data_IF_117146301166
#
_entry.id   IF_117146301166
#
_cell.length_a   1.000
_cell.length_b   1.000
_cell.length_c   1.000
_cell.angle_alpha   90.00
_cell.angle_beta   90.00
_cell.angle_gamma   90.00
#
_symmetry.space_group_name_H-M   'P 1'
#
loop_
_entity.id
_entity.type
_entity.pdbx_description
1 polymer ?
#
# COMPACT_ATOMS: atom_id res chain seq x y z
N UNK A 1 -10.41 19.51 22.93
CA UNK A 1 -11.22 19.10 21.81
C UNK A 1 -9.84 18.52 20.63
N UNK A 2 -9.97 17.46 20.50
CA UNK A 2 -9.22 16.80 19.38
C UNK A 2 -8.99 17.62 18.28
N UNK A 3 -7.91 18.15 17.76
CA UNK A 3 -7.42 18.48 16.32
C UNK A 3 -8.41 16.97 15.37
N UNK A 4 -8.59 17.28 14.81
CA UNK A 4 -8.88 15.79 13.69
C UNK A 4 -7.53 15.94 12.98
N UNK A 5 -7.40 14.47 13.28
CA UNK A 5 -6.08 14.11 12.58
C UNK A 5 -6.24 14.65 10.91
N UNK A 6 -5.36 15.00 10.16
CA UNK A 6 -5.04 15.42 9.29
C UNK A 6 -5.26 13.82 8.46
N UNK A 7 -5.69 14.30 7.64
CA UNK A 7 -6.46 13.16 6.18
C UNK A 7 -5.17 12.10 6.41
N UNK A 8 -3.99 13.33 5.56
CA UNK A 8 -3.00 12.98 4.94
C UNK A 8 -1.63 12.85 6.10
N UNK A 9 -2.25 12.52 7.95
CA UNK A 9 -1.27 12.67 8.66
C UNK A 9 -0.16 11.08 9.01
N UNK A 10 -0.90 10.39 7.99
CA UNK A 10 -0.39 9.00 7.44
C UNK A 10 -0.93 8.31 6.01
N UNK A 11 0.65 7.04 5.77
CA UNK A 11 0.32 6.63 5.02
C UNK A 11 -0.57 5.56 5.08
N UNK A 12 -1.92 5.35 3.61
CA UNK A 12 -2.47 4.05 3.87
C UNK A 12 -2.94 3.65 2.55
N UNK A 13 -2.53 2.29 2.70
CA UNK A 13 -3.30 1.76 1.37
C UNK A 13 -4.15 0.40 1.89
N UNK A 14 -5.12 0.57 1.02
CA UNK A 14 -6.52 -0.14 1.30
C UNK A 14 -6.34 -1.03 1.07
N UNK A 15 -7.40 -2.44 1.14
CA UNK A 15 -7.52 -3.45 1.02
C UNK A 15 -6.95 -3.75 -0.78
N UNK A 16 -6.68 -5.02 -1.06
CA UNK A 16 -6.55 -5.52 -2.56
C UNK A 16 -5.79 -4.73 -3.37
N UNK A 17 -4.94 -3.98 -2.70
CA UNK A 17 -3.98 -2.97 -3.19
C UNK A 17 -2.45 -3.73 -4.08
N UNK A 18 -2.43 -3.36 -5.21
CA UNK A 18 -0.92 -3.96 -5.72
C UNK A 18 -0.04 -3.39 -6.14
N UNK A 19 0.76 -3.03 -5.82
CA UNK A 19 2.38 -2.79 -6.14
C UNK A 19 2.90 -3.58 -6.88
N UNK A 20 2.79 -3.14 -8.39
CA UNK A 20 3.73 -4.01 -9.31
C UNK A 20 5.39 -3.17 -9.26
N UNK A 21 6.45 -3.61 -10.01
CA UNK A 21 7.68 -2.71 -9.91
C UNK A 21 7.59 -1.56 -10.76
N UNK A 22 6.66 -1.20 -11.92
CA UNK A 22 6.53 -0.23 -11.95
C UNK A 22 5.29 0.41 -11.88
N UNK A 23 4.14 0.13 -11.38
CA UNK A 23 2.75 0.38 -11.47
C UNK A 23 1.69 0.81 -9.93
N UNK A 24 1.86 1.43 -9.31
CA UNK A 24 0.36 1.19 -7.97
C UNK A 24 -0.90 1.50 -8.84
N UNK A 25 -1.49 0.01 -8.58
CA UNK A 25 -2.58 -0.32 -9.18
C UNK A 25 -4.24 -0.26 -7.84
N UNK A 26 -4.81 0.51 -7.98
CA UNK A 26 -5.79 0.21 -6.64
C UNK A 26 -7.24 0.23 -7.34
N UNK A 27 -8.32 -0.30 -6.85
CA UNK A 27 -9.58 -0.13 -7.44
C UNK A 27 -10.43 1.11 -7.10
N UNK A 28 -9.85 1.56 -5.74
CA UNK A 28 -9.76 3.42 -5.29
C UNK A 28 -9.28 4.36 -5.89
N UNK A 29 -9.65 5.92 -5.43
CA UNK A 29 -8.83 6.94 -5.16
C UNK A 29 -7.49 6.79 -5.05
N UNK A 30 -6.56 7.29 -5.83
CA UNK A 30 -5.18 7.78 -5.22
C UNK A 30 -4.70 9.39 -4.82
N UNK A 31 -4.47 9.51 -3.70
CA UNK A 31 -4.50 10.84 -2.89
C UNK A 31 -2.68 10.83 -2.41
N UNK A 32 -2.07 11.75 -3.40
CA UNK A 32 -0.71 12.44 -3.37
C UNK A 32 -0.37 13.60 -2.28
N UNK A 33 -0.50 13.70 -1.13
CA UNK A 33 -0.09 14.60 -0.69
C UNK A 33 0.93 15.83 -1.36
N UNK A 34 1.31 16.79 -1.10
CA UNK A 34 2.24 17.68 -1.85
C UNK A 34 3.69 17.56 -1.04
N UNK A 35 4.45 18.01 -2.33
CA UNK A 35 6.11 17.99 -1.91
C UNK A 35 6.57 16.25 -2.11
N UNK A 36 5.67 15.41 -2.81
CA UNK A 36 6.36 13.98 -3.11
C UNK A 36 6.73 13.68 -3.77
N UNK A 37 7.06 12.94 -3.74
CA UNK A 37 7.76 12.02 -5.42
C UNK A 37 7.10 10.44 -5.32
N UNK A 38 6.77 10.27 -6.19
CA UNK A 38 6.14 8.46 -6.99
C UNK A 38 6.74 8.36 -8.19
N UNK A 39 7.89 7.27 -7.43
CA UNK A 39 8.66 7.28 -8.94
C UNK A 39 8.38 6.19 -9.99
N UNK A 40 6.96 5.65 -9.66
CA UNK A 40 6.50 4.48 -10.58
C UNK A 40 5.05 5.36 -10.84
N UNK A 41 4.70 4.47 -12.20
CA UNK A 41 2.96 5.07 -12.50
C UNK A 41 2.10 4.60 -11.51
N UNK A 42 1.09 5.18 -11.54
CA UNK A 42 -0.42 5.28 -10.87
C UNK A 42 -1.58 4.84 -11.40
N UNK A 43 -2.18 4.01 -10.97
CA UNK A 43 -3.91 3.64 -11.94
C UNK A 43 -4.80 3.56 -10.74
N UNK A 44 -5.86 4.18 -10.65
CA UNK A 44 -6.76 3.93 -9.92
C UNK A 44 -8.29 4.78 -10.28
N UNK A 45 -9.38 4.81 -9.55
CA UNK A 45 -10.23 5.09 -9.94
C UNK A 45 -10.42 6.99 -10.51
N UNK A 46 -10.12 7.45 -9.22
CA UNK A 46 -9.47 9.15 -9.34
C UNK A 46 -7.99 9.08 -8.93
N UNK A 47 -7.48 10.46 -9.27
CA UNK A 47 -5.92 10.70 -9.03
C UNK A 47 -5.60 12.17 -8.44
N UNK A 48 -5.41 12.35 -7.48
CA UNK A 48 -5.74 13.66 -6.77
C UNK A 48 -3.86 14.24 -6.62
N UNK A 49 -3.40 14.91 -7.12
CA UNK A 49 -2.20 15.32 -6.58
C UNK A 49 -1.64 16.68 -5.69
N UNK A 50 -1.20 16.74 -4.82
CA UNK A 50 -1.27 17.62 -4.17
C UNK A 50 -0.29 18.86 -4.81
N UNK A 51 0.23 20.15 -4.50
CA UNK A 51 1.33 21.41 -5.00
C UNK A 51 2.66 20.30 -4.83
N UNK A 52 3.36 20.53 -6.02
CA UNK A 52 4.48 19.80 -6.35
C UNK A 52 5.26 18.42 -6.09
N UNK A 53 3.99 17.73 -6.85
CA UNK A 53 4.28 16.37 -6.96
C UNK A 53 5.21 16.15 -8.29
N UNK A 54 6.16 14.80 -7.94
CA UNK A 54 6.66 14.23 -8.68
C UNK A 54 6.51 12.94 -8.92
N UNK A 55 5.88 12.71 -10.61
CA UNK A 55 5.52 10.93 -10.86
C UNK A 55 6.50 10.90 -11.77
N UNK A 56 7.83 9.61 -11.28
CA UNK A 56 7.87 9.09 -12.40
C UNK A 56 7.66 8.34 -13.59
N UNK A 57 6.02 8.07 -13.78
CA UNK A 57 5.71 6.97 -14.62
C UNK A 57 4.21 7.71 -14.77
N UNK A 58 3.54 6.98 -15.97
CA UNK A 58 2.21 7.03 -16.28
C UNK A 58 1.37 7.15 -15.12
N UNK A 59 0.17 8.37 -15.41
CA UNK A 59 -1.29 8.10 -14.77
C UNK A 59 -2.43 7.91 -15.14
N UNK A 60 -2.90 7.02 -15.15
CA UNK A 60 -4.23 6.62 -15.49
C UNK A 60 -5.10 6.95 -14.56
N UNK A 61 -6.18 7.45 -14.96
CA UNK A 61 -7.47 7.67 -14.33
C UNK A 61 -8.43 7.53 -14.34
N UNK A 62 -9.42 6.57 -14.43
CA UNK A 62 -10.76 6.04 -14.83
C UNK A 62 -11.57 7.09 -14.67
N UNK A 63 -11.31 7.62 -13.68
CA UNK A 63 -12.49 8.99 -13.63
C UNK A 63 -11.38 10.09 -13.81
N UNK A 64 -11.96 11.01 -12.34
CA UNK A 64 -11.20 12.28 -12.64
C UNK A 64 -9.37 12.33 -12.55
N UNK A 65 -8.96 13.22 -12.71
CA UNK A 65 -7.66 13.49 -12.44
C UNK A 65 -7.67 14.75 -12.39
N UNK A 66 -7.13 14.85 -11.07
CA UNK A 66 -6.46 16.26 -10.29
C UNK A 66 -5.13 16.45 -10.35
N UNK A 67 -4.20 17.61 -11.20
CA UNK A 67 -2.48 17.80 -10.65
C UNK A 67 -2.31 19.43 -10.09
N UNK A 68 -2.14 19.95 -8.78
CA UNK A 68 -2.06 20.75 -8.06
C UNK A 68 -0.85 21.94 -9.09
N UNK A 69 -0.65 22.61 -8.35
CA UNK A 69 0.23 23.89 -8.71
C UNK A 69 1.93 22.49 -8.93
N UNK A 70 2.58 22.92 -9.89
CA UNK A 70 4.07 23.03 -10.01
C UNK A 70 3.95 20.96 -9.68
N UNK A 71 3.09 20.41 -10.47
CA UNK A 71 3.31 19.03 -10.49
C UNK A 71 4.08 18.86 -11.65
N UNK A 72 4.86 17.71 -11.76
CA UNK A 72 5.60 17.31 -12.98
C UNK A 72 5.39 15.79 -13.36
N UNK A 73 4.81 15.21 -14.18
CA UNK A 73 4.86 13.69 -14.98
C UNK A 73 5.78 12.97 -15.89
N UNK A 74 7.08 12.45 -15.41
CA UNK A 74 7.40 11.70 -16.46
C UNK A 74 6.80 10.43 -17.15
N UNK A 75 5.64 10.91 -17.69
CA UNK A 75 4.98 10.00 -18.41
C UNK A 75 3.78 10.10 -19.14
N UNK A 76 2.79 9.78 -19.10
CA UNK A 76 0.94 9.79 -19.96
C UNK A 76 0.20 10.17 -19.05
N UNK A 77 -0.38 11.20 -19.47
CA UNK A 77 -1.49 11.26 -18.31
C UNK A 77 -2.78 10.82 -18.82
N UNK A 78 -3.49 9.73 -18.56
CA UNK A 78 -5.00 8.83 -19.13
C UNK A 78 -6.00 9.75 -18.63
N UNK A 79 -6.82 9.88 -18.69
CA UNK A 79 -7.69 10.58 -17.98
C UNK A 79 -9.24 9.73 -18.33
N UNK A 80 -9.99 9.09 -17.90
CA UNK A 80 -11.27 8.57 -18.40
C UNK A 80 -12.47 9.75 -18.29
N UNK A 81 -12.90 10.67 -17.00
CA UNK A 81 -13.42 11.51 -17.41
C UNK A 81 -12.77 13.13 -17.63
N UNK A 82 -12.80 13.69 -16.38
CA UNK A 82 -12.37 15.05 -16.45
C UNK A 82 -11.06 15.29 -16.10
N UNK A 83 -10.31 16.45 -16.66
CA UNK A 83 -8.99 16.34 -16.12
C UNK A 83 -8.94 18.37 -15.70
N UNK A 84 -7.99 18.41 -14.46
CA UNK A 84 -7.70 19.51 -13.85
C UNK A 84 -6.09 20.04 -13.62
N UNK A 85 -5.54 20.19 -14.19
CA UNK A 85 -4.47 20.84 -14.16
C UNK A 85 -4.13 22.40 -13.60
N UNK A 86 -3.25 22.50 -12.43
CA UNK A 86 -2.90 23.67 -11.42
C UNK A 86 -1.70 24.42 -12.50
N UNK A 87 -1.38 25.97 -12.01
CA UNK A 87 -0.22 26.65 -12.49
C UNK A 87 0.88 25.92 -12.70
N UNK A 88 1.90 25.82 -14.05
CA UNK A 88 3.25 25.36 -14.26
C UNK A 88 3.05 23.45 -13.99
N UNK A 89 1.81 23.14 -14.20
CA UNK A 89 2.16 21.41 -14.38
C UNK A 89 3.12 21.22 -16.02
N UNK A 90 3.90 19.88 -15.58
CA UNK A 90 4.47 19.86 -16.84
C UNK A 90 4.54 18.40 -16.75
N UNK A 91 4.01 17.63 -17.93
CA UNK A 91 3.71 16.29 -18.56
C UNK A 91 4.91 15.92 -19.47
N UNK A 92 5.69 15.67 -19.82
CA UNK A 92 6.68 15.01 -20.79
C UNK A 92 6.15 14.27 -21.42
N UNK A 93 5.09 13.01 -21.65
CA UNK A 93 4.45 12.31 -22.21
C UNK A 93 3.26 13.16 -22.98
N UNK A 94 1.89 12.54 -23.22
CA UNK A 94 0.50 13.06 -23.63
C UNK A 94 0.20 13.20 -22.48
N UNK A 95 -1.66 14.08 -22.81
CA UNK A 95 -2.16 14.05 -22.37
C UNK A 95 -3.90 13.78 -22.57
N UNK A 96 -3.89 12.49 -22.37
CA UNK A 96 -5.13 12.17 -23.18
C UNK A 96 -6.75 12.23 -22.26
N UNK A 97 -7.76 13.29 -22.24
CA UNK A 97 -8.58 13.47 -21.28
C UNK A 97 -10.09 12.27 -22.45
N UNK A 98 -11.11 12.12 -21.29
CA UNK A 98 -12.23 11.84 -22.40
C UNK A 98 -13.49 12.80 -22.23
N UNK A 99 -13.38 13.71 -20.78
CA UNK A 99 -14.28 14.34 -20.79
C UNK A 99 -13.81 15.83 -20.94
N UNK A 100 -14.09 17.41 -20.12
CA UNK A 100 -13.25 18.25 -20.21
C UNK A 100 -12.22 18.47 -19.23
N UNK A 101 -11.63 19.17 -19.80
CA UNK A 101 -9.96 20.16 -19.57
C UNK A 101 -10.23 21.53 -18.57
N UNK A 102 -9.71 21.53 -17.53
CA UNK A 102 -9.05 22.62 -17.07
C UNK A 102 -7.98 22.81 -16.81
N UNK A 103 -7.45 23.88 -17.78
CA UNK A 103 -5.96 23.82 -17.42
C UNK A 103 -5.14 25.61 -17.43
N UNK A 104 -4.34 25.28 -15.99
CA UNK A 104 -4.27 26.36 -15.45
C UNK A 104 -3.06 27.10 -16.58
N UNK A 105 -2.39 28.54 -16.05
CA UNK A 105 -1.23 28.82 -16.49
C UNK A 105 -0.11 28.42 -16.41
N UNK A 106 0.50 28.48 -17.61
CA UNK A 106 1.97 27.90 -17.95
C UNK A 106 2.11 26.54 -17.92
N UNK A 107 1.09 25.98 -18.34
CA UNK A 107 1.32 24.52 -18.46
C UNK A 107 1.85 23.92 -19.45
N UNK A 108 3.04 22.82 -19.22
CA UNK A 108 3.78 22.28 -20.69
C UNK A 108 3.26 21.05 -20.48
N UNK A 109 3.21 20.48 -21.76
CA UNK A 109 3.02 19.16 -22.24
C UNK A 109 3.95 18.57 -23.40
N UNK A 110 4.77 17.65 -23.22
CA UNK A 110 5.72 17.64 -24.64
C UNK A 110 5.18 16.71 -25.47
N UNK A 111 4.53 15.82 -25.49
CA UNK A 111 4.27 15.00 -26.63
C UNK A 111 2.80 15.84 -27.47
N UNK A 112 1.97 16.75 -26.69
CA UNK A 112 0.49 17.49 -26.98
C UNK A 112 -0.49 16.56 -26.03
N UNK A 113 -1.55 16.75 -26.63
CA UNK A 113 -2.78 16.55 -25.79
C UNK A 113 -3.98 16.25 -26.10
N UNK A 114 -4.57 15.78 -26.43
CA UNK A 114 -6.23 15.17 -26.70
C UNK A 114 -7.63 15.12 -25.97
N UNK A 115 -8.09 15.82 -26.06
CA UNK A 115 -9.80 16.19 -25.31
C UNK A 115 -10.96 15.97 -26.20
N UNK A 116 -11.31 15.32 -25.38
CA UNK A 116 -12.90 15.05 -26.55
C UNK A 116 -14.10 15.95 -25.91
N UNK A 117 -13.76 16.57 -24.68
CA UNK A 117 -14.90 17.53 -23.84
C UNK A 117 -14.24 18.96 -24.10
N UNK A 118 -14.63 20.26 -23.39
CA UNK A 118 -14.46 21.65 -23.46
C UNK A 118 -12.99 21.58 -22.61
N UNK A 119 -11.81 22.34 -23.16
CA UNK A 119 -11.28 23.11 -22.84
C UNK A 119 -10.75 24.37 -22.47
N UNK A 120 -10.77 24.19 -20.94
CA UNK A 120 -11.33 25.88 -20.29
C UNK A 120 -9.68 26.08 -20.00
N UNK A 121 -9.03 27.60 -20.27
CA UNK A 121 -8.02 27.71 -19.55
C UNK A 121 -8.24 28.70 -18.28
N UNK A 122 -8.24 28.24 -17.32
CA UNK A 122 -7.96 28.70 -15.94
C UNK A 122 -7.57 27.96 -14.59
N UNK A 123 -6.79 28.75 -14.15
CA UNK A 123 -5.96 27.79 -12.87
C UNK A 123 -7.46 27.52 -11.90
N UNK A 124 -7.62 26.04 -11.95
CA UNK A 124 -8.61 25.42 -11.13
C UNK A 124 -8.56 25.59 -9.76
N UNK A 125 -9.10 26.53 -8.94
CA UNK A 125 -9.20 26.57 -7.61
C UNK A 125 -9.16 24.92 -7.14
N UNK A 126 -8.14 25.41 -5.78
CA UNK A 126 -7.59 24.16 -5.08
C UNK A 126 -9.10 23.53 -4.71
N UNK A 127 -9.04 22.41 -4.43
CA UNK A 127 -11.04 21.78 -4.06
C UNK A 127 -11.10 22.07 -2.49
N UNK A 128 -9.92 21.94 -1.76
CA UNK A 128 -9.98 22.68 -0.21
C UNK A 128 -10.56 24.20 -0.06
N UNK A 129 -9.83 24.60 -0.56
CA UNK A 129 -10.17 26.04 -0.82
C UNK A 129 -11.99 25.95 -1.44
N UNK A 130 -12.17 25.61 -2.41
CA UNK A 130 -13.71 25.54 -2.78
C UNK A 130 -14.49 25.03 -1.91
N UNK A 131 -14.37 24.15 -1.18
CA UNK A 131 -15.02 23.20 0.23
C UNK A 131 -14.92 24.42 1.28
N UNK A 132 -14.41 25.07 1.33
CA UNK A 132 -14.06 26.03 2.56
C UNK A 132 -14.84 26.90 1.98
N UNK A 133 -14.99 27.81 1.28
CA UNK A 133 -15.99 28.87 0.57
C UNK A 133 -17.34 28.73 0.40
N UNK A 134 -17.76 26.90 0.07
CA UNK A 134 -18.95 26.90 -0.01
C UNK A 134 -19.70 26.56 1.09
N UNK A 135 -18.80 25.77 2.00
CA UNK A 135 -19.16 25.55 3.24
C UNK A 135 -19.02 27.00 4.44
N UNK A 136 -18.20 28.01 3.98
CA UNK A 136 -18.23 29.11 4.45
C UNK A 136 -19.89 29.73 4.07
N UNK A 137 -19.74 29.87 2.89
CA UNK A 137 -21.27 29.90 2.15
C UNK A 137 -23.14 29.77 2.39
N UNK A 138 -22.98 28.82 2.56
CA UNK A 138 -23.89 27.52 3.65
C UNK A 138 -24.28 28.47 4.54
N UNK A 139 -22.85 28.32 5.49
CA UNK A 139 -23.25 29.01 7.18
C UNK A 139 -23.56 30.19 7.12
N UNK A 140 -23.07 31.21 5.97
CA UNK A 140 -23.69 32.50 6.32
C UNK A 140 -24.90 32.30 5.61
N UNK A 141 -25.17 31.37 4.52
CA UNK A 141 -27.29 31.47 4.23
C UNK A 141 -28.08 31.06 5.80
N UNK A 142 -27.18 30.54 6.75
CA UNK A 142 -28.17 29.61 7.57
C UNK A 142 -28.71 28.23 7.23
N UNK A 143 -28.13 27.91 6.23
CA UNK A 143 -27.95 26.22 5.38
C UNK A 143 -27.46 25.50 6.28
N UNK A 144 -27.59 25.26 7.65
CA UNK A 144 -26.67 24.30 8.59
C UNK A 144 -26.73 22.66 8.39
N UNK A 145 -27.95 22.49 7.86
CA UNK A 145 -28.54 21.31 7.64
C UNK A 145 -27.84 20.85 5.91
N UNK A 146 -27.51 21.98 5.34
CA UNK A 146 -26.88 20.94 3.91
C UNK A 146 -25.38 21.43 4.44
N UNK A 147 -24.74 22.53 5.13
CA UNK A 147 -23.58 22.12 5.91
C UNK A 147 -22.81 20.67 6.17
N UNK A 148 -23.92 20.51 7.27
CA UNK A 148 -23.97 18.97 7.57
C UNK A 148 -24.05 17.80 6.84
N UNK A 149 -25.03 17.63 5.97
CA UNK A 149 -25.02 16.64 4.82
C UNK A 149 -24.01 16.31 3.75
N UNK A 150 -23.18 18.39 3.41
CA UNK A 150 -21.92 17.81 2.94
C UNK A 150 -20.34 16.88 3.53
N UNK A 151 -20.62 17.69 4.84
CA UNK A 151 -19.92 16.95 5.77
C UNK A 151 -20.10 15.11 5.61
N UNK A 152 -21.23 14.17 6.34
CA UNK A 152 -21.73 13.37 6.35
C UNK A 152 -21.52 12.40 5.08
N UNK A 153 -21.54 13.29 3.41
CA UNK A 153 -21.71 12.91 2.17
C UNK A 153 -19.93 12.74 2.50
N UNK A 154 -18.96 13.34 2.53
CA UNK A 154 -17.25 13.38 3.04
C UNK A 154 -16.96 12.24 3.83
N UNK A 155 -17.93 12.03 4.34
CA UNK A 155 -17.57 11.05 5.70
C UNK A 155 -18.35 9.06 5.55
N UNK A 156 -19.40 9.09 4.56
CA UNK A 156 -20.30 8.35 4.10
C UNK A 156 -19.37 7.40 2.78
N UNK A 157 -19.35 6.10 2.70
CA UNK A 157 -19.29 5.61 1.34
C UNK A 157 -18.45 5.76 0.32
N UNK A 158 -17.36 5.59 0.72
CA UNK A 158 -16.35 5.47 -0.72
C UNK A 158 -16.49 3.90 -0.34
N UNK A 159 -16.80 3.05 -2.00
CA UNK A 159 -17.04 1.59 -1.78
C UNK A 159 -15.85 1.08 -1.65
N UNK A 160 -14.95 1.70 -1.99
CA UNK A 160 -13.33 1.68 -1.42
C UNK A 160 -12.51 2.82 -1.01
N UNK A 161 -11.73 2.33 0.18
CA UNK A 161 -10.66 3.56 0.90
C UNK A 161 -9.84 3.48 -0.25
N UNK A 162 -9.76 5.28 -0.35
CA UNK A 162 -8.50 5.41 -0.85
C UNK A 162 -6.90 5.41 -0.71
N UNK A 163 -5.97 5.08 -1.71
CA UNK A 163 -4.72 5.41 -1.68
C UNK A 163 -4.19 6.55 -0.79
N UNK A 164 -3.83 6.63 0.20
CA UNK A 164 -3.24 8.07 0.61
C UNK A 164 -1.74 8.20 1.29
N UNK A 165 -0.96 9.01 0.10
CA UNK A 165 0.63 9.36 0.27
C UNK A 165 0.20 10.56 0.95
N UNK A 166 1.27 10.23 2.11
CA UNK A 166 1.26 11.89 3.06
C UNK A 166 1.76 12.40 2.67
N UNK A 167 1.89 13.94 2.95
CA UNK A 167 2.87 14.93 2.07
C UNK A 167 4.60 14.54 2.53
N UNK A 168 5.21 15.31 1.39
CA UNK A 168 7.05 14.98 1.91
C UNK A 168 7.38 13.30 1.88
N UNK A 169 6.43 12.70 1.24
CA UNK A 169 6.65 11.20 1.14
C UNK A 169 7.48 10.69 -0.46
N UNK A 170 8.55 9.78 -0.06
CA UNK A 170 9.46 9.02 -1.40
C UNK A 170 8.64 7.99 -1.34
N UNK A 171 8.31 7.54 -2.21
CA UNK A 171 7.64 6.11 -2.61
C UNK A 171 8.35 5.36 -4.21
N UNK A 172 8.77 4.37 -4.08
CA UNK A 172 9.42 3.76 -5.14
C UNK A 172 9.53 2.39 -5.00
N UNK A 173 9.71 1.68 -5.74
CA UNK A 173 9.99 0.13 -5.88
C UNK A 173 10.83 -0.01 -5.12
N UNK A 174 11.80 0.48 -5.06
CA UNK A 174 12.85 0.09 -3.84
C UNK A 174 12.49 0.24 -2.67
N UNK A 175 12.27 1.44 -2.28
CA UNK A 175 11.25 2.08 -0.74
C UNK A 175 10.13 2.98 -0.52
N UNK A 176 9.51 3.11 0.26
CA UNK A 176 8.42 3.36 0.80
C UNK A 176 8.59 3.75 2.12
N UNK A 177 8.85 5.42 1.71
CA UNK A 177 9.60 6.35 2.85
C UNK A 177 8.89 7.61 3.36
N UNK A 178 7.96 7.08 4.58
CA UNK A 178 6.82 8.38 5.40
C UNK A 178 7.34 9.04 6.56
N UNK A 179 7.22 9.91 6.83
CA UNK A 179 7.54 10.33 8.06
C UNK A 179 6.20 10.21 9.14
N UNK A 180 5.23 10.08 8.72
CA UNK A 180 4.10 9.53 9.13
C UNK A 180 3.93 7.66 9.74
N UNK A 181 2.80 7.32 10.49
CA UNK A 181 2.20 6.03 10.55
C UNK A 181 2.26 5.77 9.00
N UNK A 182 2.18 4.08 9.16
CA UNK A 182 1.75 3.45 7.65
C UNK A 182 0.87 2.21 7.97
N UNK A 183 0.00 2.62 7.18
CA UNK A 183 -1.22 1.17 7.38
C UNK A 183 -1.22 0.44 6.29
N UNK A 184 -1.02 -0.39 6.22
CA UNK A 184 -0.95 -1.36 4.75
C UNK A 184 -2.77 -2.20 5.09
N UNK A 185 -3.47 -2.28 3.73
CA UNK A 185 -4.60 -3.23 4.38
C UNK A 185 -4.75 -4.71 4.22
N UNK A 186 -5.63 -5.63 3.99
CA UNK A 186 -5.46 -6.85 4.07
C UNK A 186 -5.20 -6.98 2.21
N UNK A 187 -4.73 -8.18 2.08
CA UNK A 187 -4.51 -9.02 0.91
C UNK A 187 -4.00 -8.24 0.01
N UNK A 188 -3.02 -7.18 0.23
CA UNK A 188 -1.97 -6.22 -0.18
C UNK A 188 -1.11 -7.32 -1.20
N UNK A 189 -0.65 -7.31 -2.08
CA UNK A 189 0.91 -7.16 -2.57
C UNK A 189 1.61 -5.71 -2.90
N UNK A 190 2.98 -5.75 -1.77
CA UNK A 190 3.58 -4.69 -2.11
C UNK A 190 4.98 -4.75 -2.54
N UNK A 191 5.67 -3.72 -3.31
CA UNK A 191 7.47 -4.24 -3.54
C UNK A 191 7.91 -2.77 -3.00
N UNK A 192 8.70 -3.75 -2.60
CA UNK A 192 10.13 -2.66 -1.81
C UNK A 192 9.93 -2.18 -0.43
N UNK A 193 11.04 -1.63 0.00
CA UNK A 193 11.52 -1.55 1.69
C UNK A 193 10.25 0.16 2.34
N UNK A 194 9.59 -0.35 3.40
CA UNK A 194 8.68 0.13 3.36
C UNK A 194 9.42 0.93 4.88
N UNK A 195 9.17 1.95 5.24
CA UNK A 195 9.64 3.07 6.39
C UNK A 195 9.14 3.97 6.63
N UNK A 196 8.75 3.97 8.42
CA UNK A 196 7.48 4.77 8.82
C UNK A 196 8.08 4.84 10.29
N UNK A 197 7.37 6.10 10.89
CA UNK A 197 7.23 6.19 12.54
C UNK A 197 6.44 4.81 12.91
N UNK A 198 5.36 4.17 12.40
CA UNK A 198 4.37 3.01 12.83
C UNK A 198 4.28 2.18 11.37
N UNK A 199 4.00 0.84 11.90
CA UNK A 199 3.57 0.17 11.09
C UNK A 199 2.22 -0.81 11.13
N UNK A 200 1.46 -0.91 10.58
CA UNK A 200 0.25 -1.68 10.86
C UNK A 200 0.08 -2.25 9.50
N UNK A 201 0.31 -3.65 9.47
CA UNK A 201 -0.16 -4.62 8.63
C UNK A 201 -1.23 -5.55 8.58
N UNK A 202 -1.98 -5.44 7.44
CA UNK A 202 -3.21 -5.94 7.13
C UNK A 202 -3.14 -7.98 7.04
N UNK A 203 -3.61 -8.81 7.20
CA UNK A 203 -3.88 -9.97 6.73
C UNK A 203 -3.93 -10.49 5.63
N UNK A 204 -2.91 -11.73 5.25
CA UNK A 204 -2.90 -12.14 4.05
C UNK A 204 -2.21 -11.42 2.61
N UNK A 205 -1.38 -10.70 3.25
CA UNK A 205 -0.20 -9.61 2.82
C UNK A 205 0.50 -10.33 2.36
N UNK A 206 1.73 -9.94 1.13
CA UNK A 206 2.71 -10.06 0.26
C UNK A 206 3.28 -9.09 0.78
N UNK A 207 4.34 -8.88 1.34
CA UNK A 207 5.67 -7.83 1.10
C UNK A 207 6.89 -8.09 0.68
N UNK A 208 7.46 -7.66 -0.23
CA UNK A 208 8.68 -8.26 -1.09
C UNK A 208 10.02 -6.87 -0.66
N UNK A 209 10.27 -6.89 0.58
CA UNK A 209 10.79 -5.53 0.55
C UNK A 209 11.41 -6.28 2.28
N UNK A 210 11.88 -4.74 3.07
CA UNK A 210 11.92 -5.41 4.37
C UNK A 210 11.06 -4.12 4.99
N UNK A 211 10.65 -4.18 6.22
CA UNK A 211 10.00 -3.18 7.24
C UNK A 211 10.49 -2.51 8.30
N UNK A 212 10.70 -1.56 8.50
CA UNK A 212 11.84 -0.83 9.06
C UNK A 212 10.66 0.28 9.88
N UNK A 213 10.26 0.51 11.07
CA UNK A 213 9.38 1.84 11.93
C UNK A 213 10.36 2.12 12.77
N UNK A 214 10.19 3.34 13.42
CA UNK A 214 10.39 3.83 14.79
C UNK A 214 10.40 3.77 15.73
N UNK A 215 8.63 3.31 15.97
CA UNK A 215 7.64 2.49 16.83
C UNK A 215 7.76 1.02 16.53
N UNK A 216 6.17 0.91 16.39
CA UNK A 216 6.38 -0.19 16.91
C UNK A 216 5.77 -1.00 14.92
N UNK A 217 5.76 -2.52 15.24
CA UNK A 217 5.01 -2.81 13.74
C UNK A 217 4.17 -3.82 14.23
N UNK A 218 3.04 -3.77 13.79
CA UNK A 218 1.81 -4.89 13.77
C UNK A 218 1.73 -5.85 12.41
N UNK A 219 1.85 -6.94 12.40
CA UNK A 219 1.64 -8.11 11.19
C UNK A 219 0.72 -8.85 11.43
N UNK A 220 -0.41 -8.90 11.10
CA UNK A 220 -1.64 -9.48 11.32
C UNK A 220 -1.62 -10.79 10.42
N UNK A 221 -2.98 -11.44 10.66
CA UNK A 221 -2.52 -13.19 10.17
C UNK A 221 -2.04 -13.25 8.52
N UNK A 222 -1.49 -14.57 8.42
CA UNK A 222 -1.18 -15.39 7.42
C UNK A 222 -0.56 -13.98 6.49
N UNK A 223 0.39 -13.24 6.57
CA UNK A 223 1.01 -12.32 6.08
C UNK A 223 2.33 -12.62 5.63
N UNK A 224 3.20 -12.24 4.77
CA UNK A 224 4.19 -12.87 4.18
C UNK A 224 5.27 -11.87 3.66
N UNK A 225 6.69 -11.75 4.65
CA UNK A 225 7.61 -10.55 4.75
C UNK A 225 8.93 -11.23 3.91
N UNK A 226 9.07 -10.96 2.91
CA UNK A 226 10.63 -11.76 2.26
C UNK A 226 11.55 -10.92 2.71
N UNK A 227 11.61 -9.77 3.75
CA UNK A 227 13.08 -9.12 4.11
C UNK A 227 12.71 -9.14 5.75
N UNK A 228 13.88 -8.15 5.95
CA UNK A 228 13.92 -7.92 7.47
C UNK A 228 13.09 -7.35 7.78
N UNK A 229 12.68 -7.54 9.54
CA UNK A 229 11.33 -6.48 10.49
C UNK A 229 12.20 -6.06 11.40
N UNK A 230 12.54 -4.68 11.34
CA UNK A 230 13.80 -3.84 12.18
C UNK A 230 12.67 -2.88 12.97
N UNK A 231 12.83 -2.81 14.06
CA UNK A 231 12.49 -1.37 14.95
C UNK A 231 13.22 -0.79 15.74
N UNK A 232 13.09 0.69 16.25
CA UNK A 232 13.90 1.39 16.67
C UNK A 232 13.64 1.58 18.18
N UNK A 233 13.10 1.15 18.18
CA UNK A 233 12.37 1.32 20.16
C UNK A 233 10.78 0.97 20.27
N UNK A 234 10.00 -0.10 19.67
CA UNK A 234 8.90 -0.22 19.79
C UNK A 234 9.04 -2.13 19.73
N UNK A 235 7.58 -2.14 20.14
CA UNK A 235 6.82 -3.72 20.18
C UNK A 235 7.12 -3.96 18.76
N UNK A 236 7.24 -5.24 18.10
CA UNK A 236 6.90 -5.93 17.18
C UNK A 236 6.01 -7.04 17.80
N UNK A 237 4.75 -6.76 16.98
CA UNK A 237 3.58 -7.81 16.74
C UNK A 237 3.57 -8.93 16.10
N UNK A 238 3.51 -10.09 15.78
CA UNK A 238 3.47 -10.72 14.88
C UNK A 238 2.29 -11.96 14.84
N UNK A 239 1.40 -11.83 14.09
CA UNK A 239 -0.18 -12.68 14.33
C UNK A 239 0.09 -14.16 13.60
N UNK A 240 -0.95 -14.72 13.50
CA UNK A 240 -0.69 -16.24 13.64
C UNK A 240 -1.01 -16.54 12.00
N UNK A 241 0.45 -17.36 11.64
CA UNK A 241 0.74 -17.86 10.46
C UNK A 241 1.09 -16.80 9.55
N UNK A 242 1.84 -15.80 10.26
CA UNK A 242 2.94 -14.79 9.56
C UNK A 242 3.93 -15.64 9.32
N UNK A 243 4.80 -15.47 8.20
CA UNK A 243 6.32 -16.20 7.64
C UNK A 243 6.99 -14.58 7.14
N UNK A 244 7.95 -14.58 8.13
CA UNK A 244 9.27 -13.57 7.73
C UNK A 244 10.34 -14.59 7.19
N UNK A 245 11.20 -14.02 6.14
CA UNK A 245 12.19 -14.98 5.56
C UNK A 245 13.41 -14.22 6.17
N UNK A 246 13.17 -12.51 6.44
CA UNK A 246 14.37 -12.00 7.48
C UNK A 246 15.10 -12.24 8.55
N UNK A 247 15.39 -11.46 8.71
CA UNK A 247 15.85 -11.08 10.43
C UNK A 247 14.86 -10.78 11.09
N UNK A 248 14.52 -10.68 12.31
CA UNK A 248 13.72 -9.58 13.24
C UNK A 248 14.95 -8.92 14.68
N UNK A 249 14.72 -7.78 13.94
CA UNK A 249 15.14 -6.65 15.39
C UNK A 249 14.36 -5.63 15.71
N UNK A 250 14.36 -5.88 17.16
CA UNK A 250 13.35 -5.19 17.64
C UNK A 250 13.69 -5.07 19.29
N UNK A 251 13.33 -3.77 20.17
CA UNK A 251 13.23 -3.48 21.62
C UNK A 251 12.44 -4.73 21.77
N UNK A 252 10.99 -4.66 21.85
CA UNK A 252 10.00 -6.02 22.66
C UNK A 252 9.44 -6.84 21.43
N UNK A 253 8.84 -8.14 21.28
CA UNK A 253 8.71 -8.76 20.77
C UNK A 253 7.22 -9.32 21.02
N UNK A 254 6.47 -9.49 20.27
CA UNK A 254 4.84 -10.24 20.57
C UNK A 254 4.94 -11.83 19.60
N UNK A 255 5.19 -12.35 19.70
CA UNK A 255 5.14 -13.56 18.76
C UNK A 255 4.19 -14.66 18.64
N UNK A 256 2.82 -14.81 17.66
CA UNK A 256 2.15 -15.70 17.63
C UNK A 256 2.98 -17.48 17.44
N UNK A 257 2.55 -18.21 18.43
CA UNK A 257 2.87 -19.48 18.31
C UNK A 257 2.98 -19.90 17.07
N UNK A 258 1.75 -20.04 15.98
CA UNK A 258 2.05 -20.44 14.21
C UNK A 258 2.85 -19.43 13.23
N UNK A 259 3.44 -18.92 14.41
CA UNK A 259 4.36 -17.57 13.05
C UNK A 259 6.05 -18.53 12.90
N UNK A 260 6.38 -18.26 11.75
CA UNK A 260 7.68 -19.09 11.19
C UNK A 260 8.44 -17.36 11.27
N UNK A 261 9.64 -17.54 11.17
CA UNK A 261 11.02 -16.82 11.07
C UNK A 261 12.24 -17.61 10.85
N UNK A 262 12.56 -17.45 9.08
CA UNK A 262 13.21 -18.45 8.59
C UNK A 262 14.88 -17.19 9.12
N UNK A 263 15.14 -16.35 9.78
CA UNK A 263 16.16 -15.73 9.71
C UNK A 263 16.43 -15.35 11.42
N UNK A 264 17.46 -14.74 11.46
CA UNK A 264 17.59 -14.62 13.09
C UNK A 264 17.11 -13.62 13.87
N UNK A 265 16.32 -13.73 15.38
CA UNK A 265 15.92 -13.30 15.72
C UNK A 265 16.47 -12.40 17.07
N UNK A 266 16.85 -11.27 16.71
CA UNK A 266 17.20 -10.54 18.30
C UNK A 266 16.13 -9.18 18.85
N UNK A 267 16.05 -9.29 19.88
CA UNK A 267 15.25 -8.58 21.17
C UNK A 267 16.07 -8.43 22.01
N UNK A 268 16.00 -6.99 22.37
CA UNK A 268 16.67 -6.30 23.43
C UNK A 268 16.04 -6.70 25.02
N UNK A 269 14.89 -6.66 24.66
CA UNK A 269 13.71 -6.40 25.96
C UNK A 269 12.95 -7.90 25.88
N UNK A 270 11.70 -7.82 26.28
CA UNK A 270 10.96 -8.76 26.37
C UNK A 270 10.54 -9.50 25.15
N UNK A 271 10.26 -10.88 25.06
CA UNK A 271 9.96 -11.89 24.19
C UNK A 271 8.48 -12.66 24.87
N UNK A 272 7.43 -12.30 24.07
CA UNK A 272 6.51 -12.89 24.62
C UNK A 272 5.62 -13.71 23.81
N UNK A 273 5.36 -15.01 24.00
CA UNK A 273 4.96 -16.28 22.67
C UNK A 273 3.53 -16.26 23.14
N UNK A 274 2.45 -15.41 22.02
CA UNK A 274 1.31 -15.54 22.37
C UNK A 274 0.59 -16.84 21.62
N UNK A 275 -0.24 -17.24 22.64
CA UNK A 275 -0.93 -18.56 21.60
C UNK A 275 -2.87 -17.82 21.50
N UNK A 276 -3.23 -17.91 20.03
CA UNK A 276 -4.22 -17.27 19.36
C UNK A 276 -5.22 -17.93 19.94
N UNK A 277 -5.17 -19.33 20.65
CA UNK A 277 -6.25 -20.50 20.40
C UNK A 277 -6.94 -20.22 21.65
N UNK A 278 -6.42 -18.87 22.54
CA UNK A 278 -7.86 -18.88 23.46
C UNK A 278 -8.60 -17.34 23.52
N UNK A 279 -9.80 -17.53 22.60
CA UNK A 279 -10.98 -16.83 22.47
C UNK A 279 -11.95 -17.37 21.53
N UNK A 280 -12.31 -18.49 20.83
CA UNK A 280 -13.87 -18.41 20.53
C UNK A 280 -14.45 -19.63 21.47
N UNK A 281 -14.51 -18.28 22.76
CA UNK A 281 -16.12 -18.77 23.49
C UNK A 281 -16.87 -18.48 22.14
N UNK A 282 -17.46 -19.81 21.65
CA UNK A 282 -19.01 -19.96 21.20
C UNK A 282 -20.03 -19.29 21.89
N UNK A 283 -20.64 -18.30 21.59
CA UNK A 283 -21.82 -17.85 22.23
C UNK A 283 -22.91 -19.21 22.48
N UNK A 284 -22.47 -19.21 23.97
CA UNK A 284 -23.41 -20.25 24.47
C UNK A 284 -25.02 -19.63 24.22
N UNK A 285 -26.02 -20.96 23.50
CA UNK A 285 -26.97 -21.09 23.06
C UNK A 285 -27.56 -20.71 24.29
N UNK A 286 -28.91 -19.52 24.93
CA UNK A 286 -29.05 -19.53 25.68
C UNK A 286 -30.27 -20.42 25.13
N UNK A 287 -30.70 -21.61 26.01
CA UNK A 287 -31.98 -22.40 26.08
C UNK A 287 -32.30 -22.84 27.57
N UNK A 288 -33.13 -22.04 27.60
CA UNK A 288 -33.51 -22.35 29.14
C UNK A 288 -34.67 -23.78 29.09
N UNK A 289 -33.70 -24.57 30.08
CA UNK A 289 -34.57 -25.83 30.65
C UNK A 289 -34.03 -26.36 31.48
N UNK A 290 -35.43 -26.09 32.58
CA UNK A 290 -35.54 -26.35 33.72
C UNK A 290 -34.91 -27.86 34.75
N UNK A 291 -34.90 -28.17 36.35
CA UNK A 291 -34.30 -28.97 36.59
C UNK A 291 -35.85 -30.06 36.76
N UNK A 292 -35.03 -31.26 36.04
CA UNK A 292 -36.00 -32.20 36.60
C UNK A 292 -35.37 -33.40 37.24
N UNK A 293 -34.91 -33.93 38.08
CA UNK A 293 -35.45 -35.04 38.85
C UNK A 293 -34.91 -36.40 38.58
N UNK A 294 -33.48 -36.95 39.56
CA UNK A 294 -32.84 -38.19 39.86
C UNK A 294 -34.17 -39.29 39.89
N UNK A 295 -33.52 -40.17 38.83
CA UNK A 295 -33.51 -41.46 39.44
C UNK A 295 -32.56 -42.43 39.59
N UNK A 296 -32.01 -42.95 40.91
CA UNK A 296 -31.26 -43.61 41.65
C UNK A 296 -31.57 -45.14 41.01
N UNK A 297 -30.56 -46.07 40.26
CA UNK A 297 -30.98 -47.46 39.92
C UNK A 297 -29.61 -47.84 40.16
N UNK A 298 -29.45 -48.85 40.86
CA UNK A 298 -27.68 -49.43 41.41
C UNK A 298 -27.36 -50.25 40.23
N UNK A 299 -25.66 -50.81 40.96
CA UNK A 299 -25.10 -52.07 40.35
C UNK A 299 -24.54 -52.29 39.05
N UNK A 300 -23.64 -52.76 38.85
CA UNK A 300 -22.06 -53.14 39.28
C UNK A 300 -21.27 -53.65 38.28
N UNK A 301 -19.88 -53.61 38.98
CA UNK A 301 -18.65 -54.58 38.15
C UNK A 301 -18.32 -54.18 37.23
N UNK A 302 -16.78 -53.88 37.06
CA UNK A 302 -15.39 -54.38 36.76
C UNK A 302 -14.41 -53.55 36.49
N UNK A 303 -13.50 -53.69 36.75
CA UNK A 303 -11.90 -54.18 37.03
C UNK A 303 -11.54 -53.98 35.39
N UNK A 304 -10.98 -53.22 34.90
CA UNK A 304 -9.43 -53.69 34.11
C UNK A 304 -8.76 -52.38 33.79
N UNK A 305 -7.02 -52.55 34.37
CA UNK A 305 -5.72 -51.49 34.43
C UNK A 305 -5.21 -51.93 32.84
N UNK A 306 -4.98 -50.70 32.34
CA UNK A 306 -4.14 -51.13 31.27
C UNK A 306 -3.46 -49.48 30.99
N UNK A 307 -1.83 -49.96 30.64
CA UNK A 307 -0.69 -48.80 31.38
C UNK A 307 -0.85 -47.61 29.82
N UNK A 308 -0.21 -46.42 30.21
CA UNK A 308 -0.04 -45.80 28.87
C UNK A 308 0.81 -45.83 27.78
N UNK A 309 0.79 -45.95 26.55
CA UNK A 309 1.56 -46.12 25.23
C UNK A 309 2.20 -45.26 25.18
N UNK A 310 3.98 -45.33 25.31
CA UNK A 310 4.99 -44.70 24.76
C UNK A 310 5.01 -44.12 23.74
N UNK A 311 4.85 -42.82 22.66
CA UNK A 311 5.43 -42.76 21.18
C UNK A 311 6.84 -42.65 21.35
N UNK A 312 7.70 -43.04 20.61
CA UNK A 312 9.12 -42.86 20.10
C UNK A 312 8.78 -41.91 18.83
N UNK A 313 9.66 -41.20 19.39
CA UNK A 313 10.55 -40.18 18.51
C UNK A 313 11.37 -40.54 17.54
N UNK A 314 11.86 -40.87 16.03
CA UNK A 314 12.59 -40.89 15.51
C UNK A 314 13.40 -39.89 14.61
N UNK A 315 14.47 -39.06 14.99
CA UNK A 315 15.51 -38.33 14.41
C UNK A 315 16.05 -38.89 13.13
N UNK A 316 15.94 -37.74 11.92
CA UNK A 316 16.70 -37.94 10.66
C UNK A 316 17.47 -37.05 10.79
N UNK A 317 18.80 -36.88 11.23
CA UNK A 317 19.85 -36.02 10.43
C UNK A 317 20.42 -36.51 9.55
N UNK A 318 20.49 -35.89 8.31
CA UNK A 318 21.36 -35.54 7.17
C UNK A 318 22.37 -34.72 7.47
N UNK A 319 23.49 -35.94 7.62
CA UNK A 319 25.10 -34.95 7.42
C UNK A 319 25.44 -34.78 5.80
N UNK A 320 26.02 -33.31 5.62
CA UNK A 320 26.60 -33.58 4.25
C UNK A 320 28.26 -32.77 4.58
N UNK A 321 28.81 -33.40 4.69
CA UNK A 321 30.45 -33.06 5.01
C UNK A 321 30.86 -32.33 2.93
N UNK A 322 31.55 -30.93 3.06
CA UNK A 322 32.00 -30.52 2.53
C UNK A 322 33.42 -30.45 1.76
N UNK A 323 33.69 -30.54 0.91
CA UNK A 323 35.09 -30.66 0.34
C UNK A 323 35.43 -29.91 -0.96
N UNK A 324 35.72 -28.66 -0.71
CA UNK A 324 37.21 -27.50 -1.07
C UNK A 324 38.16 -28.42 -2.24
N UNK A 325 39.06 -27.56 -3.23
CA UNK A 325 39.29 -26.23 -3.21
C UNK A 325 39.53 -26.23 -4.66
N UNK A 326 39.36 -25.17 -5.66
CA UNK A 326 41.34 -24.01 -6.15
C UNK A 326 40.69 -22.82 -6.79
N UNK A 327 41.53 -21.80 -6.22
CA UNK A 327 41.78 -20.81 -7.45
C UNK A 327 42.28 -20.94 -8.59
N UNK A 328 42.30 -19.93 -9.40
CA UNK A 328 42.53 -18.51 -9.86
C UNK A 328 42.63 -18.40 -11.32
N UNK A 329 42.95 -16.73 -10.97
CA UNK A 329 43.70 -15.57 -11.59
C UNK A 329 42.41 -15.40 -13.58
N UNK A 330 42.44 -14.31 -13.44
CA UNK A 330 42.06 -13.42 -14.88
C UNK A 330 41.60 -12.28 -15.01
N UNK A 331 42.11 -10.79 -14.79
CA UNK A 331 41.98 -9.58 -15.48
C UNK A 331 41.93 -9.62 -16.84
N UNK A 332 41.17 -8.56 -17.43
CA UNK A 332 41.49 -8.21 -18.59
C UNK A 332 40.26 -7.09 -18.28
N UNK A 333 40.86 -5.69 -19.31
CA UNK A 333 40.09 -4.47 -18.91
C UNK A 333 39.79 -4.07 -20.51
N UNK A 334 38.90 -2.96 -20.65
CA UNK A 334 38.18 -2.31 -21.58
C UNK A 334 38.72 -2.54 -23.12
N UNK A 335 38.62 -1.71 -23.68
CA UNK A 335 38.48 -0.68 -24.92
C UNK A 335 37.09 -0.02 -25.32
N UNK A 336 37.05 1.29 -25.23
CA UNK A 336 36.13 2.65 -25.54
C UNK A 336 35.65 2.48 -26.83
N UNK A 337 34.68 2.77 -27.82
CA UNK A 337 34.46 3.71 -28.71
C UNK A 337 33.43 4.63 -28.85
N UNK A 338 33.73 5.59 -29.15
CA UNK A 338 33.03 7.11 -29.44
C UNK A 338 32.40 6.88 -30.84
N UNK A 339 31.90 7.77 -30.45
CA UNK A 339 31.42 8.80 -32.24
C UNK A 339 29.82 8.64 -32.87
N UNK A 340 29.03 9.60 -32.44
CA UNK A 340 28.34 10.37 -33.32
C UNK A 340 27.05 10.10 -34.22
N UNK A 341 26.04 10.98 -34.24
CA UNK A 341 25.34 11.80 -35.06
C UNK A 341 23.91 10.99 -35.74
N UNK A 342 23.13 11.41 -35.44
CA UNK A 342 22.07 12.58 -35.78
C UNK A 342 21.11 11.74 -36.96
N UNK A 343 19.45 12.47 -36.83
CA UNK A 343 18.37 12.39 -37.60
C UNK A 343 18.19 10.79 -38.48
N UNK A 344 16.99 10.41 -38.47
CA UNK A 344 15.79 10.93 -39.47
C UNK A 344 14.37 10.23 -38.99
N UNK A 345 13.62 11.63 -39.22
CA UNK A 345 12.05 11.67 -39.16
C UNK A 345 11.17 10.23 -40.19
N UNK A 346 10.55 9.58 -39.31
CA UNK A 346 9.87 9.11 -40.42
C UNK A 346 8.06 8.37 -39.38
N UNK A 347 7.69 9.43 -39.95
CA UNK A 347 5.99 9.61 -39.43
C UNK A 347 5.56 7.97 -40.37
N UNK A 348 5.26 7.52 -39.62
CA UNK A 348 4.31 6.04 -40.12
C UNK A 348 3.15 5.94 -39.63
N UNK A 349 1.98 6.53 -40.64
CA UNK A 349 0.30 6.59 -39.81
C UNK A 349 0.31 4.87 -39.96
N UNK A 350 -0.37 4.56 -38.38
CA UNK A 350 -0.89 3.85 -37.70
C UNK A 350 -1.83 4.14 -36.87
N UNK A 351 -2.53 4.22 -36.77
CA UNK A 351 -4.02 4.42 -36.01
C UNK A 351 -4.14 3.63 -35.52
N UNK A 352 -4.66 4.13 -33.77
CA UNK A 352 -6.03 3.57 -32.91
C UNK A 352 -6.07 1.86 -32.47
N UNK A 353 -5.76 0.84 -33.30
CA UNK A 353 -5.75 -0.58 -33.40
C UNK A 353 -4.19 -0.67 -32.87
N UNK A 354 -3.12 0.01 -33.58
CA UNK A 354 -1.86 -0.81 -33.17
C UNK A 354 -1.43 -0.13 -31.71
N UNK A 355 -1.40 0.64 -31.23
CA UNK A 355 -1.93 1.35 -29.66
C UNK A 355 -2.20 0.18 -28.53
N UNK A 356 -3.58 0.34 -28.59
CA UNK A 356 -4.51 -0.90 -27.80
C UNK A 356 -3.55 -2.56 -27.69
N UNK A 357 -2.57 -3.02 -29.56
CA UNK A 357 -2.43 -4.06 -28.84
C UNK A 357 -0.38 -4.20 -28.09
N UNK A 358 -0.21 -2.71 -28.32
CA UNK A 358 1.12 -3.03 -27.61
C UNK A 358 1.01 -2.71 -25.82
N UNK A 359 0.11 -2.24 -25.48
CA UNK A 359 -0.17 -2.25 -23.80
C UNK A 359 -0.51 -3.93 -23.33
N UNK A 360 -0.91 -4.74 -24.12
CA UNK A 360 -1.09 -6.00 -23.26
C UNK A 360 0.28 -7.10 -23.21
N UNK A 361 1.18 -6.57 -24.16
CA UNK A 361 2.59 -7.31 -24.05
C UNK A 361 3.71 -6.71 -23.19
N UNK A 362 3.50 -5.82 -21.99
CA UNK A 362 4.83 -5.06 -21.08
C UNK A 362 3.84 -5.18 -19.90
#
# INVERSE_FOLDING_TARGET
MSLRSDPLDRLAIPDDTHVKEHDLVTDGDIIVGGQSTVEFGVRGQNVIAGERVTFGGDIEADGDCRLDMWCDVDGNVLVGEDAYLGERVHITGQLMVSGDIDIGDDVDIEEGFEANGWIVIRNPVPTVVFLFIYLAQLLRLGEEEAAEEVFETLDTERETDPVLVPRSSHVSDDAWRVSTPARIGANCRLHGNVRATRLDIGADTELFGSLRAKSDIAIDANTVVHGDVTTRGGTVTIGPGVHIRGDVACEHLELDDRATIDGTLRARGEIEVVSSDRAIASPEEETQLEPAIVPIADEDDADTSAEPAVVHVEQAIRRVETDDETETTGSVAIPDAEETADSEEGHSDGGLAGALAEAEKR
#
